data_IF_365227625245
#
_entry.id   IF_365227625245
#
_cell.length_a   1.000
_cell.length_b   1.000
_cell.length_c   1.000
_cell.angle_alpha   90.00
_cell.angle_beta   90.00
_cell.angle_gamma   90.00
#
_symmetry.space_group_name_H-M   'P 1'
#
loop_
_entity.id
_entity.type
_entity.pdbx_description
1 polymer ?
#
# COMPACT_ATOMS: atom_id res chain seq x y z
N UNK A 1 -24.03 -3.74 -1.72
CA UNK A 1 -23.67 -2.18 -1.82
C UNK A 1 -24.20 -2.09 -3.37
N UNK A 2 -24.88 -0.89 -3.29
CA UNK A 2 -25.35 -0.28 -4.55
C UNK A 2 -24.23 1.01 -5.93
N UNK A 3 -24.96 1.09 -6.37
CA UNK A 3 -23.75 2.21 -7.52
C UNK A 3 -23.59 3.45 -6.69
N UNK A 4 -24.81 3.84 -5.94
CA UNK A 4 -24.60 5.35 -5.40
C UNK A 4 -23.82 5.12 -3.86
N UNK A 5 -23.64 4.26 -3.32
CA UNK A 5 -22.98 3.77 -2.01
C UNK A 5 -21.64 3.82 -2.67
N UNK A 6 -21.04 3.01 -3.57
CA UNK A 6 -19.93 2.65 -4.16
C UNK A 6 -19.23 4.52 -4.37
N UNK A 7 -20.19 5.39 -5.51
CA UNK A 7 -19.70 6.54 -5.72
C UNK A 7 -18.84 7.23 -3.95
N UNK A 8 -20.20 7.44 -3.15
CA UNK A 8 -19.98 7.53 -1.92
C UNK A 8 -18.65 6.98 -1.66
N UNK A 9 -18.27 5.56 -1.50
CA UNK A 9 -17.30 5.00 -0.82
C UNK A 9 -16.11 5.55 -1.67
N UNK A 10 -15.81 5.74 -2.93
CA UNK A 10 -14.76 6.20 -3.57
C UNK A 10 -14.76 8.33 -3.35
N UNK A 11 -15.57 9.09 -3.27
CA UNK A 11 -16.11 10.19 -2.89
C UNK A 11 -14.91 10.51 -1.52
N UNK A 12 -15.23 9.57 -0.49
CA UNK A 12 -14.48 9.85 1.08
C UNK A 12 -13.49 9.06 1.06
N UNK A 13 -13.26 7.71 0.32
CA UNK A 13 -11.84 7.05 0.63
C UNK A 13 -11.05 7.02 -1.27
N UNK A 14 -11.44 7.25 -1.61
CA UNK A 14 -10.61 7.16 -3.21
C UNK A 14 -9.48 7.92 -3.19
N UNK A 15 -9.02 9.03 -2.92
CA UNK A 15 -7.83 9.53 -2.48
C UNK A 15 -6.92 8.85 -1.73
N UNK A 16 -7.14 8.00 -0.35
CA UNK A 16 -6.25 7.18 0.45
C UNK A 16 -6.02 5.65 -0.43
N UNK A 17 -7.22 5.33 -1.25
CA UNK A 17 -6.97 4.25 -2.00
C UNK A 17 -6.01 4.33 -3.10
N UNK A 18 -6.29 5.84 -4.15
CA UNK A 18 -5.43 5.88 -4.94
C UNK A 18 -3.80 5.88 -4.33
N UNK A 19 -3.73 6.96 -3.44
CA UNK A 19 -2.45 6.61 -2.62
C UNK A 19 -1.64 5.42 -2.31
N UNK A 20 -2.31 4.70 -1.34
CA UNK A 20 -2.13 3.48 -1.12
C UNK A 20 -1.71 2.38 -2.46
N UNK A 21 -1.94 2.80 -3.95
CA UNK A 21 -1.39 2.45 -4.92
C UNK A 21 -0.55 2.73 -5.48
N UNK A 22 -0.66 4.13 -5.21
CA UNK A 22 0.94 4.77 -5.50
C UNK A 22 2.01 4.03 -4.29
N UNK A 23 1.81 3.81 -3.26
CA UNK A 23 3.27 3.29 -2.18
C UNK A 23 3.65 2.19 -2.70
N UNK A 24 2.62 1.22 -3.18
CA UNK A 24 2.80 0.09 -3.67
C UNK A 24 3.60 -0.18 -5.33
N UNK A 25 3.40 0.87 -6.33
CA UNK A 25 3.91 0.73 -7.67
C UNK A 25 5.21 1.29 -7.42
N UNK A 26 5.19 2.57 -6.88
CA UNK A 26 6.09 3.68 -6.82
C UNK A 26 6.15 4.83 -8.01
N UNK A 27 5.51 4.66 -9.05
CA UNK A 27 5.02 5.33 -10.02
C UNK A 27 3.73 5.42 -10.31
N UNK A 28 3.17 7.11 -10.89
CA UNK A 28 2.02 7.72 -10.98
C UNK A 28 0.98 6.39 -11.82
N UNK A 29 1.76 6.37 -13.20
CA UNK A 29 1.23 5.97 -14.27
C UNK A 29 0.69 4.12 -13.92
N UNK A 30 1.29 3.56 -13.49
CA UNK A 30 1.70 2.34 -12.64
C UNK A 30 0.41 2.07 -11.59
N UNK A 31 0.24 3.62 -10.75
CA UNK A 31 -0.82 3.70 -9.35
C UNK A 31 -1.90 4.11 -10.10
N UNK A 32 -2.09 4.58 -11.09
CA UNK A 32 -3.80 4.75 -11.65
C UNK A 32 -3.63 3.54 -12.53
N UNK A 33 -3.46 3.01 -13.45
CA UNK A 33 -3.55 1.67 -13.79
C UNK A 33 -4.40 0.71 -12.60
N UNK A 34 -3.21 0.55 -11.79
CA UNK A 34 -3.33 -0.35 -10.43
C UNK A 34 -4.69 0.26 -9.85
N UNK A 35 -5.14 1.59 -9.72
CA UNK A 35 -6.39 1.90 -8.97
C UNK A 35 -7.69 1.57 -9.84
N UNK A 36 -7.46 1.94 -10.84
CA UNK A 36 -8.66 2.12 -12.15
C UNK A 36 -9.37 0.12 -12.46
N UNK A 37 -8.03 -0.99 -12.10
CA UNK A 37 -8.23 -2.12 -11.96
C UNK A 37 -9.07 -2.77 -10.82
N UNK A 38 -8.53 -1.79 -9.53
CA UNK A 38 -9.11 -2.17 -8.24
C UNK A 38 -10.71 -1.60 -8.37
N UNK A 39 -10.89 -0.41 -9.14
CA UNK A 39 -12.20 -0.28 -8.60
C UNK A 39 -13.57 -1.00 -9.85
N UNK A 40 -12.76 -1.60 -10.84
CA UNK A 40 -13.56 -2.52 -11.91
C UNK A 40 -13.58 -3.53 -11.28
N UNK A 41 -12.76 -3.96 -10.66
CA UNK A 41 -12.77 -5.61 -10.31
C UNK A 41 -13.40 -5.18 -8.57
N UNK A 42 -13.50 -4.40 -7.99
CA UNK A 42 -14.46 -3.99 -6.91
C UNK A 42 -16.26 -4.07 -7.38
N UNK A 43 -16.53 -2.98 -8.72
CA UNK A 43 -17.58 -2.77 -9.45
C UNK A 43 -18.09 -4.31 -9.89
N UNK A 44 -17.48 -5.20 -10.08
CA UNK A 44 -17.53 -6.43 -11.11
C UNK A 44 -18.29 -7.42 -9.29
N UNK A 45 -18.28 -7.04 -8.44
CA UNK A 45 -18.12 -6.98 -6.84
C UNK A 45 -19.33 -6.60 -5.62
N UNK A 46 -19.64 -5.93 -6.82
CA UNK A 46 -20.95 -4.81 -5.71
C UNK A 46 -21.61 -5.54 -4.98
N UNK A 47 -22.10 -6.94 -4.80
CA UNK A 47 -23.35 -7.06 -4.79
C UNK A 47 -22.87 -7.92 -3.22
N UNK A 48 -21.66 -8.16 -3.28
CA UNK A 48 -21.10 -9.06 -2.37
C UNK A 48 -20.28 -7.77 -0.88
N UNK A 49 -20.54 -6.66 -1.31
CA UNK A 49 -19.70 -5.88 -0.46
C UNK A 49 -20.85 -5.06 0.66
N UNK A 50 -21.31 -4.85 1.85
CA UNK A 50 -22.13 -3.94 2.28
C UNK A 50 -21.52 -2.62 2.98
N UNK A 51 -22.57 -1.54 2.76
CA UNK A 51 -21.89 -0.04 3.06
C UNK A 51 -22.84 0.66 3.70
N UNK A 52 -23.68 -0.27 4.37
CA UNK A 52 -24.74 0.75 4.95
C UNK A 52 -24.47 1.30 6.56
N UNK A 53 -23.50 0.91 6.96
CA UNK A 53 -22.84 1.90 8.37
C UNK A 53 -21.29 2.40 7.89
N UNK A 54 -20.76 3.25 8.96
CA UNK A 54 -19.83 3.88 8.66
C UNK A 54 -18.93 2.79 8.52
N UNK A 55 -18.96 1.65 9.50
CA UNK A 55 -17.90 0.96 9.67
C UNK A 55 -17.87 -0.33 8.84
N UNK A 56 -18.98 -0.71 8.02
CA UNK A 56 -18.88 -1.00 6.56
C UNK A 56 -18.24 -0.81 5.64
N UNK A 57 -18.64 0.83 5.63
CA UNK A 57 -17.99 1.64 4.56
C UNK A 57 -16.51 1.41 4.91
N UNK A 58 -15.66 1.56 6.20
CA UNK A 58 -13.98 1.09 6.17
C UNK A 58 -13.50 -0.20 6.29
N UNK A 59 -14.62 -1.09 6.24
CA UNK A 59 -14.72 -2.28 5.78
C UNK A 59 -14.41 -2.08 4.69
N UNK A 60 -15.00 -1.69 3.71
CA UNK A 60 -15.40 -1.83 2.17
C UNK A 60 -14.16 -1.30 1.62
N UNK A 61 -13.24 0.34 2.22
CA UNK A 61 -12.34 0.64 1.94
C UNK A 61 -11.06 -0.48 1.96
N UNK A 62 -11.04 -1.42 3.15
CA UNK A 62 -10.50 -2.12 3.38
C UNK A 62 -10.24 -3.62 2.55
N UNK A 63 -11.41 -3.85 1.93
CA UNK A 63 -11.71 -4.69 1.08
C UNK A 63 -10.71 -4.30 -0.07
N UNK A 64 -11.14 -3.08 -1.13
CA UNK A 64 -10.37 -2.29 -1.71
C UNK A 64 -8.88 -2.66 -2.02
N UNK A 65 -8.43 -2.07 -0.68
CA UNK A 65 -6.77 -2.22 -0.38
C UNK A 65 -6.48 -3.61 -0.67
N UNK A 66 -7.33 -4.79 -0.51
CA UNK A 66 -7.23 -6.09 -0.40
C UNK A 66 -7.08 -6.38 -1.74
N UNK A 67 -7.86 -5.94 -2.96
CA UNK A 67 -7.97 -6.02 -4.40
C UNK A 67 -7.42 -5.59 -5.10
N UNK A 68 -6.78 -4.19 -4.02
CA UNK A 68 -5.48 -3.91 -4.88
C UNK A 68 -3.94 -4.62 -4.61
N UNK A 69 -3.79 -4.57 -3.41
CA UNK A 69 -2.84 -5.90 -3.45
C UNK A 69 -2.52 -7.25 -4.17
N UNK A 70 -3.78 -7.76 -3.76
CA UNK A 70 -3.69 -8.92 -4.88
C UNK A 70 -3.34 -8.40 -6.66
N UNK A 71 -3.87 -7.83 -6.86
CA UNK A 71 -3.56 -7.29 -8.40
C UNK A 71 -2.00 -7.21 -8.60
N UNK A 72 -1.25 -5.99 -7.58
CA UNK A 72 -0.59 -5.89 -7.95
C UNK A 72 0.55 -6.98 -7.73
N UNK A 73 0.38 -7.78 -6.85
CA UNK A 73 0.96 -9.04 -6.84
C UNK A 73 1.13 -10.20 -7.77
N UNK A 74 0.15 -9.83 -8.54
CA UNK A 74 -0.26 -10.81 -9.67
C UNK A 74 0.48 -9.97 -11.02
N UNK A 75 0.16 -9.33 -11.23
CA UNK A 75 0.75 -8.57 -12.13
C UNK A 75 2.56 -8.09 -12.02
N UNK A 76 3.44 -8.37 -10.78
CA UNK A 76 4.71 -8.68 -10.59
C UNK A 76 5.20 -9.93 -10.87
N UNK A 77 4.09 -10.77 -10.57
CA UNK A 77 4.16 -12.56 -10.72
C UNK A 77 4.31 -12.45 -12.63
N UNK A 78 3.32 -11.86 -13.24
CA UNK A 78 3.68 -12.17 -14.53
C UNK A 78 5.07 -11.57 -15.44
N UNK A 79 5.25 -10.15 -14.96
CA UNK A 79 6.70 -9.96 -15.22
C UNK A 79 7.68 -10.46 -15.21
N UNK A 80 7.96 -11.28 -14.01
CA UNK A 80 9.17 -11.57 -13.26
C UNK A 80 9.24 -13.11 -14.63
N UNK A 81 7.93 -13.79 -14.82
CA UNK A 81 7.46 -14.44 -15.61
C UNK A 81 7.86 -14.29 -16.94
N UNK A 82 8.12 -13.36 -17.27
CA UNK A 82 8.43 -11.83 -19.01
C UNK A 82 9.72 -11.72 -18.75
N UNK A 83 10.69 -11.94 -17.39
CA UNK A 83 11.57 -10.75 -17.05
C UNK A 83 13.07 -11.99 -17.24
N UNK A 84 12.37 -13.37 -17.67
CA UNK A 84 13.81 -14.38 -17.81
C UNK A 84 14.40 -13.77 -19.41
N UNK A 85 14.55 -12.86 -19.65
CA UNK A 85 14.95 -12.11 -21.02
C UNK A 85 15.47 -11.26 -21.21
N UNK A 86 14.89 -10.14 -20.33
CA UNK A 86 15.09 -8.75 -20.00
C UNK A 86 15.87 -8.14 -18.82
N UNK A 87 17.12 -7.67 -18.55
CA UNK A 87 17.52 -6.88 -17.29
C UNK A 87 17.05 -5.08 -17.50
N UNK A 88 15.93 -4.68 -17.01
CA UNK A 88 15.63 -3.52 -17.33
C UNK A 88 15.67 -2.47 -15.56
N UNK A 89 16.83 -2.28 -15.08
CA UNK A 89 16.87 -0.80 -13.98
C UNK A 89 15.76 -0.15 -14.14
N UNK A 90 15.12 -0.37 -13.20
CA UNK A 90 13.63 0.46 -12.86
C UNK A 90 14.45 1.89 -12.21
N UNK A 91 14.70 3.18 -12.96
CA UNK A 91 15.15 4.12 -12.20
C UNK A 91 13.67 4.53 -11.25
N UNK A 92 14.58 5.11 -9.66
CA UNK A 92 13.47 5.02 -8.35
C UNK A 92 12.91 6.77 -9.19
N UNK A 93 11.78 6.90 -9.65
CA UNK A 93 11.12 7.96 -9.65
C UNK A 93 10.37 8.32 -8.40
N UNK A 94 11.37 8.70 -7.63
CA UNK A 94 10.77 9.56 -6.26
C UNK A 94 9.64 10.66 -6.40
N UNK A 95 8.30 10.07 -6.09
CA UNK A 95 7.59 11.20 -5.86
C UNK A 95 7.15 11.58 -4.75
N UNK A 96 7.18 13.11 -4.72
CA UNK A 96 7.13 13.97 -3.84
C UNK A 96 5.51 14.08 -3.60
N UNK A 97 4.99 13.58 -2.74
CA UNK A 97 3.55 13.78 -2.31
C UNK A 97 3.82 15.30 -1.75
N UNK A 98 3.47 16.15 -2.69
CA UNK A 98 3.19 17.73 -1.98
C UNK A 98 2.11 17.64 -0.60
N UNK A 99 2.77 17.23 0.49
CA UNK A 99 2.51 17.48 1.38
C UNK A 99 3.18 19.03 2.12
N UNK A 100 2.49 20.29 2.55
CA UNK A 100 3.34 21.46 2.76
C UNK A 100 3.86 20.87 4.30
N UNK A 101 5.27 19.97 3.74
CA UNK A 101 6.35 19.80 5.49
C UNK A 101 7.14 20.91 5.19
N UNK A 102 7.29 22.00 6.38
CA UNK A 102 8.16 22.77 6.44
C UNK A 102 9.27 22.38 5.98
N UNK A 103 10.41 23.21 5.17
CA UNK A 103 11.66 23.10 5.05
C UNK A 103 12.57 22.72 6.30
N UNK A 104 12.43 21.68 6.81
CA UNK A 104 13.32 21.22 7.85
C UNK A 104 13.50 20.08 8.35
N UNK A 105 14.55 19.42 9.21
CA UNK A 105 14.84 18.17 9.64
C UNK A 105 13.79 17.15 9.16
N UNK A 106 12.29 17.51 9.39
CA UNK A 106 11.35 16.56 9.46
C UNK A 106 10.94 16.35 7.79
N UNK A 107 11.75 17.18 6.63
CA UNK A 107 11.42 16.38 5.38
C UNK A 107 12.69 15.48 5.16
N UNK A 108 13.67 15.46 5.53
CA UNK A 108 15.05 14.63 5.30
C UNK A 108 15.03 13.06 6.01
N UNK A 109 14.20 13.43 7.55
CA UNK A 109 14.00 12.12 8.02
C UNK A 109 12.81 11.36 7.35
N UNK A 110 11.59 12.01 6.72
CA UNK A 110 10.55 11.80 5.96
C UNK A 110 11.44 11.01 4.66
N UNK A 111 11.75 11.58 4.12
CA UNK A 111 12.43 11.07 2.76
C UNK A 111 13.31 9.82 3.08
N UNK A 112 14.14 10.00 4.21
CA UNK A 112 14.67 8.82 4.60
C UNK A 112 14.04 7.19 5.37
N UNK A 113 12.99 7.82 5.95
CA UNK A 113 11.95 6.60 6.50
C UNK A 113 11.28 6.36 5.21
N UNK A 114 10.91 6.94 3.95
CA UNK A 114 10.40 6.54 3.04
C UNK A 114 11.06 5.43 1.76
N UNK A 115 13.07 6.26 2.25
CA UNK A 115 13.64 4.95 1.32
C UNK A 115 13.68 3.82 2.48
N UNK A 116 13.94 3.83 3.20
CA UNK A 116 14.42 2.69 4.19
C UNK A 116 12.63 1.53 4.00
N UNK A 117 11.44 2.74 3.80
CA UNK A 117 10.50 1.30 3.29
C UNK A 117 10.74 0.80 1.94
N UNK A 118 10.95 1.71 0.91
CA UNK A 118 11.39 1.24 -0.68
C UNK A 118 11.97 -0.27 -0.22
N UNK A 119 13.29 -0.23 0.17
CA UNK A 119 14.32 -0.99 0.15
C UNK A 119 13.50 -2.59 1.08
N UNK A 120 12.91 -2.14 1.62
CA UNK A 120 12.37 -3.62 1.68
C UNK A 120 11.62 -4.56 1.31
N UNK A 121 12.12 -5.77 1.65
CA UNK A 121 11.32 -6.94 0.85
C UNK A 121 9.65 -6.90 0.30
N UNK A 122 9.38 -6.91 -0.54
CA UNK A 122 7.63 -6.92 -0.52
C UNK A 122 6.72 -7.61 0.42
N UNK A 123 7.04 -8.54 0.77
CA UNK A 123 6.29 -8.85 2.06
C UNK A 123 5.89 -8.04 3.06
N UNK A 124 7.35 -7.31 3.34
CA UNK A 124 7.44 -6.50 4.59
C UNK A 124 6.77 -5.27 4.28
N UNK A 125 6.66 -5.07 3.25
CA UNK A 125 6.93 -3.28 2.76
C UNK A 125 5.34 -3.34 2.39
N UNK A 126 4.24 -4.57 1.73
CA UNK A 126 3.00 -4.67 1.89
C UNK A 126 2.08 -4.47 3.55
N UNK A 127 3.10 -5.15 4.45
CA UNK A 127 2.18 -5.55 5.60
C UNK A 127 2.39 -3.95 6.57
N UNK A 128 3.44 -2.92 6.09
CA UNK A 128 3.89 -1.80 6.76
C UNK A 128 2.98 -0.68 5.99
N UNK A 129 2.51 -0.66 4.79
CA UNK A 129 1.32 0.30 4.17
C UNK A 129 0.38 -0.36 4.17
N UNK A 130 -0.26 -1.37 5.02
CA UNK A 130 -1.80 -2.20 4.76
C UNK A 130 -1.41 -0.98 6.37
N UNK A 131 -0.93 -1.81 7.79
CA UNK A 131 -0.71 -1.05 9.00
C UNK A 131 -0.98 0.50 9.17
N UNK A 132 0.43 0.98 8.74
CA UNK A 132 0.50 2.41 8.71
C UNK A 132 -0.13 3.30 8.04
N UNK A 133 -0.36 2.93 6.84
CA UNK A 133 -1.02 4.23 5.15
C UNK A 133 -2.45 3.75 5.33
N UNK A 134 -2.62 2.59 5.59
CA UNK A 134 -4.32 2.48 5.32
C UNK A 134 -4.99 2.15 6.75
N UNK A 135 -4.52 2.15 7.63
CA UNK A 135 -4.66 2.15 8.95
C UNK A 135 -5.72 0.69 9.47
N UNK A 136 -5.35 -0.28 8.92
CA UNK A 136 -5.61 -1.33 9.32
C UNK A 136 -5.20 -1.74 10.30
N UNK A 137 -6.18 -2.83 11.21
CA UNK A 137 -5.62 -3.88 12.33
C UNK A 137 -5.48 -5.36 12.02
N UNK A 138 -4.20 -5.75 12.71
CA UNK A 138 -3.49 -7.13 12.29
C UNK A 138 -4.44 -7.93 11.93
N UNK A 139 -5.50 -8.05 12.55
CA UNK A 139 -6.96 -8.63 11.63
C UNK A 139 -7.27 -9.00 10.53
N UNK A 140 -7.06 -7.55 10.05
CA UNK A 140 -8.22 -6.93 8.82
C UNK A 140 -6.68 -7.34 7.68
N UNK A 141 -5.47 -6.94 8.09
CA UNK A 141 -4.68 -7.54 7.59
C UNK A 141 -4.19 -9.26 6.96
N UNK A 142 -4.54 -9.47 8.32
CA UNK A 142 -4.44 -11.13 8.00
C UNK A 142 -5.65 -11.65 7.05
N UNK A 143 -6.57 -11.25 7.37
CA UNK A 143 -7.92 -11.91 6.35
C UNK A 143 -7.56 -11.16 5.17
N UNK A 144 -7.19 -9.92 4.72
CA UNK A 144 -6.99 -9.54 3.39
C UNK A 144 -6.05 -10.56 2.60
N UNK A 145 -4.78 -10.50 3.22
CA UNK A 145 -3.36 -11.55 2.71
C UNK A 145 -3.85 -12.97 3.09
N UNK A 146 -4.95 -13.61 3.69
CA UNK A 146 -5.26 -14.90 4.28
C UNK A 146 -3.77 -15.10 4.66
N UNK A 147 -3.29 -14.85 5.65
CA UNK A 147 -2.45 -15.24 6.67
C UNK A 147 -2.75 -15.51 8.07
N UNK A 148 -1.83 -16.06 8.79
CA UNK A 148 -1.84 -16.06 10.26
C UNK A 148 -1.96 -14.54 10.98
N UNK A 149 -2.75 -13.77 12.12
CA UNK A 149 -2.10 -12.83 12.42
C UNK A 149 -0.49 -12.48 13.07
N UNK A 150 -0.35 -13.82 13.55
CA UNK A 150 1.23 -13.82 13.86
C UNK A 150 2.04 -13.81 12.85
N UNK A 151 1.78 -13.91 11.75
CA UNK A 151 2.64 -14.03 10.60
C UNK A 151 2.40 -12.70 10.49
N UNK A 152 1.67 -11.81 10.39
CA UNK A 152 1.53 -10.40 10.27
C UNK A 152 2.57 -9.15 11.31
N UNK A 153 2.12 -9.99 12.62
CA UNK A 153 2.96 -9.50 13.62
C UNK A 153 4.42 -9.28 13.28
N UNK A 154 4.82 -10.94 13.11
CA UNK A 154 6.33 -11.15 12.68
C UNK A 154 6.63 -10.13 11.71
N UNK A 155 6.47 -10.32 10.74
CA UNK A 155 6.36 -9.29 9.25
C UNK A 155 6.87 -7.55 9.62
N UNK A 156 5.70 -7.21 10.63
CA UNK A 156 5.91 -6.30 10.74
C UNK A 156 7.09 -5.63 12.05
N UNK A 157 7.73 -6.54 12.87
CA UNK A 157 8.51 -6.72 13.74
C UNK A 157 9.82 -6.69 12.86
N UNK A 158 10.26 -7.52 11.80
CA UNK A 158 10.70 -7.32 10.43
C UNK A 158 10.92 -5.68 10.12
N UNK A 159 9.99 -5.55 9.67
CA UNK A 159 10.11 -4.60 8.71
C UNK A 159 10.55 -3.45 9.71
N UNK A 160 9.95 -2.97 11.10
CA UNK A 160 10.54 -1.67 12.09
C UNK A 160 11.94 -2.13 12.20
N UNK A 161 12.69 -3.72 12.41
CA UNK A 161 14.12 -3.85 12.76
C UNK A 161 14.72 -3.26 10.84
N UNK A 162 14.45 -3.09 10.32
CA UNK A 162 15.59 -3.60 9.03
C UNK A 162 14.82 -2.25 8.41
N UNK A 163 13.93 -1.30 8.71
CA UNK A 163 13.81 0.22 8.77
C UNK A 163 14.83 1.10 9.40
N UNK A 164 14.94 0.77 11.36
CA UNK A 164 15.92 0.93 11.81
C UNK A 164 16.95 0.75 11.84
N UNK A 165 17.65 -0.10 11.27
CA UNK A 165 18.72 -0.50 10.86
C UNK A 165 19.24 0.31 9.89
N UNK A 166 18.76 0.36 8.42
CA UNK A 166 18.50 1.25 7.34
C UNK A 166 18.81 2.85 8.03
N UNK A 167 18.20 3.14 8.58
CA UNK A 167 18.08 4.73 9.21
C UNK A 167 19.44 4.81 9.53
N UNK A 168 19.89 4.26 11.04
CA UNK A 168 20.96 4.21 11.53
C UNK A 168 22.29 4.10 10.57
N UNK A 169 22.56 3.06 9.53
CA UNK A 169 23.00 3.09 8.38
C UNK A 169 23.28 4.51 7.53
N UNK A 170 22.57 5.35 7.62
CA UNK A 170 22.31 6.57 7.22
C UNK A 170 22.32 7.72 7.72
N UNK A 171 22.79 7.68 9.17
CA UNK A 171 23.46 8.84 9.94
C UNK A 171 22.05 9.20 10.76
N UNK A 172 21.01 8.31 10.91
CA UNK A 172 20.03 9.05 11.92
C UNK A 172 19.97 8.19 13.19
N UNK A 173 20.30 8.71 13.98
CA UNK A 173 20.34 8.19 15.53
C UNK A 173 18.72 8.80 16.38
N UNK A 174 18.80 7.30 16.99
CA UNK A 174 17.75 7.92 18.06
C UNK A 174 16.28 7.20 17.78
N UNK A 175 16.17 5.97 16.52
CA UNK A 175 15.18 5.39 15.97
C UNK A 175 15.05 3.85 16.66
#
# INVERSE_FOLDING_TARGET
MTVTQFESLLKTHGSAILGFCRHLTGDEISAQDLYQDTLLKAFSKLAKINCDTTEEMLSAKNYLIGIAVKLYQNQKRRKMNYETSFTDDVEDMLYAEENVIDESEQKELYIAVRKAVDVLPEKLRIVTFMFYYADMDLSEIAHQLKIPQGTVKSRLNRARTSIREHLKENGYEGF
#
